data_IF_393611087072
#
_entry.id   IF_393611087072
#
_cell.length_a   1.000
_cell.length_b   1.000
_cell.length_c   1.000
_cell.angle_alpha   90.00
_cell.angle_beta   90.00
_cell.angle_gamma   90.00
#
_symmetry.space_group_name_H-M   'P 1'
#
loop_
_entity.id
_entity.type
_entity.pdbx_description
1 polymer ?
#
# COMPACT_ATOMS: atom_id res chain seq x y z
N UNK A 1 6.00 0.84 7.87
CA UNK A 1 7.04 0.90 7.31
C UNK A 1 6.24 1.45 5.82
N UNK A 2 7.09 2.70 5.55
CA UNK A 2 6.65 3.64 4.69
C UNK A 2 7.47 3.68 3.59
N UNK A 3 7.31 4.06 2.67
CA UNK A 3 7.56 3.78 1.19
C UNK A 3 7.06 5.16 0.12
N UNK A 4 7.64 5.41 -0.69
CA UNK A 4 7.48 6.45 -2.23
C UNK A 4 7.69 5.64 -3.01
N UNK A 5 6.38 6.18 -4.05
CA UNK A 5 6.41 5.91 -5.37
C UNK A 5 6.79 6.53 -6.37
N UNK A 6 7.58 6.36 -7.57
CA UNK A 6 8.48 7.18 -8.05
C UNK A 6 7.26 7.77 -9.29
N UNK A 7 6.61 8.71 -9.20
CA UNK A 7 5.77 9.69 -10.21
C UNK A 7 4.90 10.23 -8.99
N UNK A 8 4.92 9.28 -7.90
CA UNK A 8 3.69 10.18 -7.00
C UNK A 8 4.89 11.01 -5.18
N UNK A 9 5.77 11.99 -6.22
CA UNK A 9 6.79 12.28 -4.78
C UNK A 9 6.39 13.11 -3.78
N UNK A 10 4.92 13.65 -4.01
CA UNK A 10 4.29 14.29 -2.72
C UNK A 10 3.83 13.53 -1.38
N UNK A 11 3.42 12.27 -2.20
CA UNK A 11 2.88 11.06 -1.20
C UNK A 11 3.68 9.70 -0.56
N UNK A 12 3.53 9.87 0.76
CA UNK A 12 4.31 9.00 1.33
C UNK A 12 3.18 8.16 1.51
N UNK A 13 3.32 6.42 1.58
CA UNK A 13 2.54 5.41 1.50
C UNK A 13 2.88 4.60 2.44
N UNK A 14 1.76 3.49 2.95
CA UNK A 14 2.20 2.29 3.84
C UNK A 14 1.29 1.16 3.56
N UNK A 15 1.96 0.07 3.86
CA UNK A 15 0.29 -0.83 4.21
C UNK A 15 0.55 -1.22 5.57
N UNK A 16 -1.03 -1.26 5.53
CA UNK A 16 -1.12 -1.84 7.49
C UNK A 16 -2.29 -2.72 7.10
N UNK A 17 -2.05 -3.54 8.92
CA UNK A 17 -3.30 -4.67 8.66
C UNK A 17 -4.15 -4.31 9.74
N UNK A 18 -5.56 -3.83 9.67
CA UNK A 18 -6.40 -3.51 9.87
C UNK A 18 -6.96 -4.98 10.43
N UNK A 19 -7.47 -5.86 11.04
CA UNK A 19 -8.10 -6.87 11.25
C UNK A 19 -7.69 -7.79 10.61
N UNK A 20 -8.03 -8.03 9.76
CA UNK A 20 -8.33 -9.01 8.41
C UNK A 20 -7.93 -8.78 7.37
N UNK A 21 -8.04 -7.19 7.24
CA UNK A 21 -7.94 -6.26 5.90
C UNK A 21 -6.27 -5.82 6.01
N UNK A 22 -5.95 -5.88 4.77
CA UNK A 22 -4.67 -5.13 4.21
C UNK A 22 -5.30 -3.95 3.57
N UNK A 23 -4.44 -2.42 3.97
CA UNK A 23 -4.85 -1.52 3.31
C UNK A 23 -3.92 -0.68 3.10
N UNK A 24 -3.50 0.00 1.86
CA UNK A 24 -2.98 0.68 1.52
C UNK A 24 -3.08 2.08 2.21
N UNK A 25 -2.45 2.55 2.40
CA UNK A 25 -2.57 4.32 3.12
C UNK A 25 -1.36 5.06 2.59
N UNK A 26 -1.86 6.32 1.96
CA UNK A 26 -1.35 7.18 1.10
C UNK A 26 -1.37 8.51 2.10
N UNK A 27 -0.26 9.34 2.34
CA UNK A 27 0.00 10.11 3.34
C UNK A 27 0.77 11.84 2.52
N UNK A 28 -0.02 12.42 2.70
CA UNK A 28 0.55 13.78 2.03
C UNK A 28 0.29 15.35 3.45
N UNK A 29 0.99 15.65 3.70
CA UNK A 29 0.84 16.80 4.46
C UNK A 29 -0.24 15.67 6.07
N UNK A 30 -1.77 16.79 6.01
CA UNK A 30 -2.26 16.36 7.00
C UNK A 30 -3.66 15.67 5.84
N UNK A 31 -3.35 15.59 4.96
CA UNK A 31 -4.32 14.68 4.28
C UNK A 31 -3.97 12.82 4.19
N UNK A 32 -4.53 12.15 4.56
CA UNK A 32 -4.66 10.91 4.28
C UNK A 32 -5.75 10.00 3.59
N UNK A 33 -5.37 9.02 2.67
CA UNK A 33 -6.42 8.74 1.63
C UNK A 33 -5.84 7.05 1.92
N UNK A 34 -7.49 6.26 1.80
CA UNK A 34 -6.81 4.75 2.37
C UNK A 34 -7.62 3.58 1.30
N UNK A 35 -7.37 2.71 1.10
CA UNK A 35 -8.02 1.64 0.32
C UNK A 35 -7.77 0.60 0.68
N UNK A 36 -8.69 -0.87 0.47
CA UNK A 36 -8.50 -1.67 1.04
C UNK A 36 -8.12 -2.54 0.12
N UNK A 37 -7.24 -3.50 -0.10
CA UNK A 37 -6.33 -4.03 -0.99
C UNK A 37 -7.00 -5.69 -1.32
N UNK A 38 -7.78 -5.60 -2.31
CA UNK A 38 -8.83 -6.67 -2.37
C UNK A 38 -8.11 -7.63 -2.68
N UNK A 39 -9.20 -9.02 -2.14
CA UNK A 39 -8.29 -9.74 -1.94
C UNK A 39 -6.79 -10.81 -2.63
N UNK A 40 -5.81 -10.98 -1.92
CA UNK A 40 -4.78 -11.75 -3.03
C UNK A 40 -4.91 -12.84 -2.40
N UNK A 41 -4.94 -13.81 -3.43
CA UNK A 41 -5.21 -15.26 -3.19
C UNK A 41 -4.38 -15.81 -2.11
N UNK A 42 -3.45 -15.68 -1.99
CA UNK A 42 -3.18 -15.65 -0.17
C UNK A 42 -2.71 -14.34 0.76
N UNK A 43 -3.87 -13.88 1.13
CA UNK A 43 -3.30 -12.30 1.95
C UNK A 43 -2.40 -12.53 2.60
N UNK A 44 -2.65 -13.18 3.76
CA UNK A 44 -1.45 -13.55 5.17
C UNK A 44 0.39 -13.52 3.99
N UNK A 45 0.61 -14.61 3.32
CA UNK A 45 1.40 -14.22 3.14
C UNK A 45 2.14 -13.64 1.66
N UNK A 46 1.15 -13.29 0.98
CA UNK A 46 1.45 -11.62 0.02
C UNK A 46 1.68 -10.63 0.34
N UNK A 47 0.55 -10.19 1.53
CA UNK A 47 1.07 -9.13 3.00
C UNK A 47 2.27 -9.00 3.12
N UNK A 48 2.78 -10.23 3.87
CA UNK A 48 4.31 -10.21 4.44
C UNK A 48 5.07 -9.85 3.36
N UNK A 49 5.04 -10.33 1.94
CA UNK A 49 5.80 -10.13 0.88
C UNK A 49 5.75 -8.60 0.49
N UNK A 50 4.52 -8.22 0.38
CA UNK A 50 4.11 -6.18 0.01
C UNK A 50 4.52 -5.46 1.47
N UNK A 51 4.86 -5.82 2.38
CA UNK A 51 5.21 -5.48 3.62
C UNK A 51 6.90 -5.27 3.58
N UNK A 52 7.38 -6.43 3.27
CA UNK A 52 8.97 -6.40 3.15
C UNK A 52 9.74 -5.72 1.83
N UNK A 53 8.96 -6.14 0.72
CA UNK A 53 9.30 -5.04 -0.48
C UNK A 53 8.10 -4.65 -1.44
N UNK A 54 7.75 -3.39 -1.12
CA UNK A 54 6.21 -2.97 -1.70
C UNK A 54 6.87 -2.45 -2.78
N UNK A 55 6.13 -3.03 -3.90
CA UNK A 55 6.11 -2.48 -5.39
C UNK A 55 4.73 -1.94 -5.94
N UNK A 56 5.01 -1.20 -6.71
CA UNK A 56 3.73 -0.69 -7.25
C UNK A 56 3.91 -0.71 -8.89
N UNK A 57 2.96 -1.07 -9.68
CA UNK A 57 3.45 -0.88 -10.86
C UNK A 57 2.64 0.07 -11.41
N UNK A 58 2.92 0.82 -12.40
CA UNK A 58 1.42 1.72 -12.99
C UNK A 58 1.24 0.93 -13.67
N UNK A 59 -0.28 0.93 -13.67
CA UNK A 59 -0.84 -0.31 -14.83
C UNK A 59 -1.67 1.13 -15.51
N UNK A 60 -0.75 1.00 -16.34
CA UNK A 60 -1.07 2.14 -17.95
C UNK A 60 -2.08 1.40 -18.21
N UNK A 61 -3.16 2.04 -18.93
CA UNK A 61 -4.18 2.29 -20.30
C UNK A 61 -3.61 1.98 -21.24
#
# INVERSE_FOLDING_TARGET
MTFTLSGFDAWTFQIVFYGSLLVLEALHDDERLSTVLQPMDCTRQRAHALIRQPSCTLVGR
#
